data_IF_754998471539
#
_entry.id   IF_754998471539
#
_cell.length_a   1.000
_cell.length_b   1.000
_cell.length_c   1.000
_cell.angle_alpha   90.00
_cell.angle_beta   90.00
_cell.angle_gamma   90.00
#
_symmetry.space_group_name_H-M   'P 1'
#
loop_
_entity.id
_entity.type
_entity.pdbx_description
1 polymer ?
#
# COMPACT_ATOMS: atom_id res chain seq x y z
N UNK A 1 -1.66 -11.23 -4.53
CA UNK A 1 -2.74 -11.66 -4.32
C UNK A 1 -3.43 -10.39 -5.35
N UNK A 2 -4.43 -10.98 -6.07
CA UNK A 2 -4.93 -10.08 -6.74
C UNK A 2 -5.87 -8.61 -6.38
N UNK A 3 -6.06 -8.52 -4.75
CA UNK A 3 -6.64 -7.21 -4.66
C UNK A 3 -5.37 -6.61 -3.60
N UNK A 4 -4.44 -6.90 -3.61
CA UNK A 4 -3.48 -6.41 -2.76
C UNK A 4 -3.45 -5.04 -2.75
N UNK A 5 -3.28 -4.66 -4.10
CA UNK A 5 -3.04 -2.66 -4.37
C UNK A 5 -4.48 -1.92 -3.49
N UNK A 6 -5.27 -2.68 -2.95
CA UNK A 6 -6.65 -1.55 -2.73
C UNK A 6 -6.48 -1.71 -0.89
N UNK A 7 -5.81 -2.45 -0.74
CA UNK A 7 -5.84 -2.94 0.58
C UNK A 7 -4.87 -2.29 1.79
N UNK A 8 -5.44 -0.81 2.17
CA UNK A 8 -4.42 0.02 2.95
C UNK A 8 -3.99 -0.35 4.10
N UNK A 9 -4.69 -1.44 5.00
CA UNK A 9 -3.70 -2.11 6.07
C UNK A 9 -2.60 -2.93 5.73
N UNK A 10 -2.56 -3.41 4.57
CA UNK A 10 -1.20 -3.90 3.78
C UNK A 10 -0.06 -2.99 2.90
N UNK A 11 -0.51 -1.75 2.97
CA UNK A 11 0.09 -1.26 1.80
C UNK A 11 0.57 -0.31 2.69
N UNK A 12 0.16 0.42 3.62
CA UNK A 12 0.66 1.32 5.10
C UNK A 12 2.02 0.63 5.36
N UNK A 13 1.87 -0.61 6.02
CA UNK A 13 2.77 -1.34 6.46
C UNK A 13 3.85 -1.60 5.78
N UNK A 14 3.83 -1.68 4.48
CA UNK A 14 4.72 -2.06 3.72
C UNK A 14 5.39 -1.22 2.93
N UNK A 15 4.65 -0.26 3.12
CA UNK A 15 5.35 1.17 2.65
C UNK A 15 6.78 1.75 3.70
N UNK A 16 6.51 1.07 4.79
CA UNK A 16 7.38 1.72 5.70
C UNK A 16 8.81 -0.20 5.35
N UNK A 17 8.65 -0.86 4.97
CA UNK A 17 9.63 -2.18 4.94
C UNK A 17 9.95 -1.98 3.39
N UNK A 18 9.68 -1.14 2.31
CA UNK A 18 9.67 -1.71 0.77
C UNK A 18 9.54 -0.71 -0.02
N UNK A 19 9.58 1.02 0.20
CA UNK A 19 9.03 1.88 -0.26
C UNK A 19 9.02 2.21 -2.24
N UNK A 20 10.13 0.70 -2.18
CA UNK A 20 10.40 1.04 -3.72
C UNK A 20 9.93 -0.18 -4.68
N UNK A 21 8.81 -1.22 -3.75
CA UNK A 21 8.12 -2.19 -4.08
C UNK A 21 7.99 -1.49 -5.68
N UNK A 22 7.77 -2.64 -6.74
CA UNK A 22 6.67 -3.08 -8.09
C UNK A 22 6.01 -4.13 -7.96
N UNK A 23 4.50 -4.26 -8.06
CA UNK A 23 3.69 -5.00 -8.72
C UNK A 23 4.48 -5.85 -9.73
N UNK A 24 3.75 -7.27 -10.14
CA UNK A 24 4.11 -8.01 -11.12
C UNK A 24 2.97 -7.69 -12.25
N UNK A 25 2.05 -6.50 -11.72
CA UNK A 25 1.77 -5.87 -12.99
C UNK A 25 2.03 -4.02 -13.50
N UNK A 26 2.95 -3.89 -13.17
CA UNK A 26 4.24 -2.87 -12.99
C UNK A 26 3.71 -1.67 -12.31
N UNK A 27 2.81 -1.38 -11.13
CA UNK A 27 2.34 -0.46 -10.10
C UNK A 27 3.30 -0.43 -9.73
N UNK A 28 3.73 0.75 -9.20
CA UNK A 28 4.67 0.75 -7.71
C UNK A 28 3.68 1.01 -6.68
N UNK A 29 4.05 0.84 -5.42
CA UNK A 29 3.41 0.56 -4.44
C UNK A 29 2.71 1.93 -4.04
N UNK A 30 3.51 3.17 -4.08
CA UNK A 30 3.66 4.77 -4.15
C UNK A 30 1.85 4.84 -5.27
N UNK A 31 1.77 4.52 -6.35
CA UNK A 31 1.02 4.66 -7.10
C UNK A 31 -0.41 3.74 -6.41
N UNK A 32 -0.50 3.67 -5.78
CA UNK A 32 -1.32 2.25 -5.15
C UNK A 32 -1.49 3.20 -3.92
N UNK A 33 -1.17 3.54 -2.91
CA UNK A 33 -1.07 4.71 -1.98
C UNK A 33 -2.06 5.88 -2.27
N UNK A 34 -1.50 6.09 -3.56
CA UNK A 34 -2.16 7.31 -3.96
C UNK A 34 -3.65 7.32 -3.86
N UNK A 35 -3.75 6.21 -4.67
CA UNK A 35 -5.27 5.67 -5.31
C UNK A 35 -6.18 5.07 -3.78
N UNK A 36 -5.74 5.41 -2.70
CA UNK A 36 -6.75 5.20 -1.48
C UNK A 36 -6.64 6.19 -1.02
N UNK A 37 -8.12 6.03 -0.13
CA UNK A 37 -8.26 6.78 0.83
C UNK A 37 -8.11 6.11 2.13
N UNK A 38 -7.28 6.83 2.97
CA UNK A 38 -6.43 6.29 3.89
C UNK A 38 -6.90 6.85 5.29
N UNK A 39 -8.26 7.35 5.55
CA UNK A 39 -8.53 8.19 6.43
C UNK A 39 -8.77 7.66 7.86
N UNK A 40 -8.89 6.10 7.65
CA UNK A 40 -9.79 5.48 8.96
C UNK A 40 -8.50 4.26 9.62
N UNK A 41 -7.47 4.61 9.13
CA UNK A 41 -6.01 4.21 9.59
C UNK A 41 -5.12 4.47 10.73
N UNK A 42 -4.96 3.90 11.62
CA UNK A 42 -3.72 4.56 13.10
C UNK A 42 -2.88 3.35 13.03
N UNK A 43 -1.80 3.85 13.68
CA UNK A 43 -0.72 3.17 14.05
C UNK A 43 -1.42 2.04 15.51
N UNK A 44 -0.69 1.28 15.78
CA UNK A 44 -1.38 0.91 17.41
C UNK A 44 0.07 1.34 18.25
N UNK A 45 -0.21 1.70 19.08
CA UNK A 45 0.29 2.48 20.26
C UNK A 45 1.09 1.10 21.65
#
# INVERSE_FOLDING_TARGET
HPGIGERSFVLLPLADLAPHQVFPDGRTLHACLQALACDDLQPLS
#
